data_IF_690097397117
#
_entry.id   IF_690097397117
#
_cell.length_a   1.000
_cell.length_b   1.000
_cell.length_c   1.000
_cell.angle_alpha   90.00
_cell.angle_beta   90.00
_cell.angle_gamma   90.00
#
_symmetry.space_group_name_H-M   'P 1'
#
loop_
_entity.id
_entity.type
_entity.pdbx_description
1 polymer ?
#
# COMPACT_ATOMS: atom_id res chain seq x y z
N UNK A 1 12.26 8.17 -7.94
CA UNK A 1 12.04 8.57 -6.98
C UNK A 1 10.96 9.68 -6.09
N UNK A 2 9.86 9.62 -5.52
CA UNK A 2 8.76 10.42 -5.17
C UNK A 2 9.72 10.85 -3.55
N UNK A 3 9.43 11.96 -3.40
CA UNK A 3 9.76 12.17 -1.95
C UNK A 3 8.56 12.22 -1.27
N UNK A 4 8.63 11.94 0.15
CA UNK A 4 7.04 11.63 0.80
C UNK A 4 6.88 13.61 1.40
N UNK A 5 6.19 13.64 1.14
CA UNK A 5 5.67 15.19 1.66
C UNK A 5 5.95 15.63 3.12
N UNK A 6 6.53 14.31 4.23
CA UNK A 6 6.69 14.59 5.19
C UNK A 6 8.39 15.13 5.54
N UNK A 7 9.16 15.23 4.46
CA UNK A 7 10.52 15.11 4.58
C UNK A 7 10.64 16.78 4.46
N UNK A 8 10.14 17.53 4.48
CA UNK A 8 10.80 19.10 3.96
C UNK A 8 10.06 19.74 5.32
N UNK A 9 11.14 19.83 6.18
CA UNK A 9 12.04 20.58 6.43
C UNK A 9 12.79 20.19 7.33
N UNK A 10 13.36 18.84 7.40
CA UNK A 10 14.42 18.33 8.58
C UNK A 10 16.07 17.64 7.35
N UNK A 11 15.80 18.02 5.81
CA UNK A 11 16.49 17.95 5.13
C UNK A 11 16.99 16.14 5.07
N UNK A 12 16.28 15.40 5.80
CA UNK A 12 16.44 13.72 5.60
C UNK A 12 15.61 13.35 4.61
N UNK A 13 16.27 13.40 3.78
CA UNK A 13 15.57 12.73 1.93
C UNK A 13 15.37 11.18 2.29
N UNK A 14 14.16 10.95 2.27
CA UNK A 14 14.41 9.49 2.26
C UNK A 14 13.79 8.66 0.92
N UNK A 15 15.09 8.73 0.09
CA UNK A 15 15.03 8.41 -1.01
C UNK A 15 14.56 7.22 -0.99
N UNK A 16 13.42 6.53 -2.51
CA UNK A 16 12.94 5.76 -2.61
C UNK A 16 12.44 5.32 -3.89
N UNK A 17 12.75 3.94 -4.69
CA UNK A 17 13.04 3.78 -5.91
C UNK A 17 11.76 3.46 -6.18
N UNK A 18 10.74 3.57 -7.07
CA UNK A 18 9.28 3.01 -7.70
C UNK A 18 9.51 2.39 -8.65
N UNK A 19 9.22 1.48 -9.35
CA UNK A 19 9.06 0.89 -10.48
C UNK A 19 8.18 0.82 -11.02
N UNK A 20 7.88 0.65 -12.38
CA UNK A 20 6.32 0.46 -13.17
C UNK A 20 6.55 -0.36 -14.22
N UNK A 21 5.62 -0.60 -14.24
CA UNK A 21 5.38 -1.25 -15.43
C UNK A 21 3.79 -1.47 -16.27
N UNK A 22 4.01 -1.09 -17.60
CA UNK A 22 2.11 -0.71 -18.27
C UNK A 22 1.96 -1.63 -19.53
N UNK A 23 1.59 -1.78 -19.69
CA UNK A 23 0.81 -3.08 -20.53
C UNK A 23 -0.72 -2.20 -20.91
N UNK A 24 -0.68 -2.30 -22.59
CA UNK A 24 -2.00 -2.00 -23.62
C UNK A 24 -2.64 -3.06 -24.23
N UNK A 25 -3.90 -2.81 -24.62
CA UNK A 25 -4.52 -4.42 -25.07
C UNK A 25 -4.57 -3.94 -26.82
N UNK A 26 -3.68 -2.74 -27.17
CA UNK A 26 -4.18 -2.71 -28.56
C UNK A 26 -2.03 -2.60 -28.71
N UNK A 27 -2.06 -2.93 -30.27
CA UNK A 27 -0.65 -2.80 -30.54
C UNK A 27 -0.35 -1.15 -31.12
N UNK A 28 0.58 -0.70 -30.27
CA UNK A 28 1.06 0.76 -30.37
C UNK A 28 1.86 1.18 -31.60
N UNK A 29 1.52 2.20 -32.50
CA UNK A 29 1.99 2.37 -33.65
C UNK A 29 3.70 3.19 -33.42
N UNK A 30 3.79 3.74 -31.89
CA UNK A 30 4.93 4.32 -31.41
C UNK A 30 4.63 4.48 -30.17
N UNK A 31 5.91 4.39 -29.44
CA UNK A 31 6.19 4.60 -27.97
C UNK A 31 7.40 5.41 -27.71
N UNK A 32 8.02 5.87 -26.69
CA UNK A 32 9.20 6.53 -26.26
C UNK A 32 9.26 6.69 -24.85
N UNK A 33 10.18 7.21 -23.96
CA UNK A 33 10.20 7.85 -23.06
C UNK A 33 10.93 9.07 -22.42
N UNK A 34 10.92 10.13 -21.81
CA UNK A 34 11.43 11.10 -21.16
C UNK A 34 12.09 11.46 -19.94
N UNK A 35 13.11 11.68 -19.85
CA UNK A 35 13.66 12.25 -18.83
C UNK A 35 14.29 13.48 -18.89
N UNK A 36 13.66 14.37 -17.63
CA UNK A 36 14.22 15.62 -17.51
C UNK A 36 13.86 16.53 -18.84
N UNK A 37 12.53 16.10 -19.80
CA UNK A 37 12.38 16.93 -20.89
C UNK A 37 12.73 16.31 -22.38
N UNK A 38 14.19 15.70 -22.30
CA UNK A 38 14.81 14.74 -22.88
C UNK A 38 13.91 13.97 -23.46
N UNK A 39 13.58 13.27 -24.24
CA UNK A 39 12.98 12.42 -25.28
C UNK A 39 13.38 11.36 -25.83
N UNK A 40 13.28 10.23 -25.44
CA UNK A 40 13.83 8.83 -26.09
C UNK A 40 12.53 8.08 -26.35
N UNK A 41 12.48 8.12 -28.10
CA UNK A 41 11.76 7.26 -29.03
C UNK A 41 12.18 5.96 -29.35
N UNK A 42 13.56 5.32 -29.05
CA UNK A 42 14.10 3.93 -28.92
C UNK A 42 14.11 3.16 -27.74
N UNK A 43 13.66 3.56 -26.45
CA UNK A 43 14.07 3.03 -25.60
C UNK A 43 12.19 3.13 -24.72
N UNK A 44 11.91 1.70 -24.46
CA UNK A 44 11.03 0.93 -23.32
C UNK A 44 10.97 1.50 -21.69
N UNK A 45 12.43 1.40 -21.37
CA UNK A 45 12.94 2.02 -20.00
C UNK A 45 13.83 3.04 -20.08
N UNK A 46 12.72 3.85 -18.80
CA UNK A 46 13.65 4.96 -18.62
C UNK A 46 14.12 4.86 -16.75
N UNK A 47 14.74 6.12 -16.20
CA UNK A 47 15.05 5.93 -14.77
C UNK A 47 15.67 7.41 -15.10
N UNK A 48 15.23 7.96 -13.35
CA UNK A 48 15.59 9.62 -13.21
C UNK A 48 14.63 9.92 -11.64
N UNK A 49 14.87 10.73 -11.11
CA UNK A 49 14.81 11.19 -10.08
C UNK A 49 13.17 12.28 -10.03
N UNK A 50 13.32 12.87 -11.12
CA UNK A 50 11.85 14.09 -11.76
C UNK A 50 11.87 13.48 -13.34
N UNK A 51 10.55 13.98 -13.06
CA UNK A 51 10.22 14.26 -14.72
C UNK A 51 10.35 13.15 -15.41
N UNK A 52 10.01 11.90 -15.23
CA UNK A 52 10.33 10.74 -16.07
C UNK A 52 8.84 9.85 -16.05
N UNK A 53 8.48 9.94 -17.63
CA UNK A 53 7.38 9.00 -18.09
C UNK A 53 7.87 8.08 -19.20
N UNK A 54 7.13 7.56 -19.80
CA UNK A 54 6.57 6.79 -21.12
C UNK A 54 5.16 7.37 -21.75
N UNK A 55 5.78 7.59 -22.73
CA UNK A 55 4.23 8.17 -23.51
C UNK A 55 4.00 6.71 -25.03
N UNK A 56 2.99 6.69 -25.38
CA UNK A 56 2.44 5.81 -26.26
C UNK A 56 1.43 5.97 -27.21
N UNK A 57 1.79 6.02 -28.67
CA UNK A 57 1.07 6.44 -29.74
C UNK A 57 0.59 5.69 -30.37
N UNK A 58 -1.24 5.63 -30.99
CA UNK A 58 -2.12 4.74 -31.39
C UNK A 58 -2.43 5.20 -32.38
N UNK A 59 -3.06 4.51 -33.61
CA UNK A 59 -4.24 4.92 -34.37
C UNK A 59 -5.51 4.53 -34.03
N UNK A 60 -6.27 5.53 -33.49
CA UNK A 60 -7.54 5.35 -33.35
C UNK A 60 -8.63 5.78 -33.88
N UNK A 61 -9.94 5.06 -33.76
CA UNK A 61 -11.05 5.49 -34.45
C UNK A 61 -12.49 6.13 -33.95
N UNK A 62 -12.84 7.23 -33.90
CA UNK A 62 -14.10 7.68 -32.97
C UNK A 62 -14.79 6.66 -32.05
N UNK A 63 -14.78 6.91 -30.76
CA UNK A 63 -15.18 5.87 -29.59
C UNK A 63 -14.43 4.82 -29.50
N UNK A 64 -13.47 4.38 -29.95
CA UNK A 64 -12.30 2.71 -30.14
C UNK A 64 -12.12 4.02 -28.16
N UNK A 65 -12.01 1.86 -27.28
CA UNK A 65 -11.42 2.10 -25.83
C UNK A 65 -10.20 1.81 -26.28
N UNK A 66 -9.18 1.98 -25.61
CA UNK A 66 -8.20 1.26 -25.14
C UNK A 66 -7.48 1.60 -23.80
N UNK A 67 -7.19 -0.18 -23.61
CA UNK A 67 -7.30 -0.63 -22.20
C UNK A 67 -5.85 -0.37 -21.95
N UNK A 68 -5.64 -0.24 -20.70
CA UNK A 68 -4.40 0.16 -20.19
C UNK A 68 -4.30 -0.52 -18.30
N UNK A 69 -3.11 -1.23 -18.43
CA UNK A 69 -2.95 -2.18 -17.12
C UNK A 69 -1.69 -1.46 -16.37
N UNK A 70 -1.62 -1.19 -15.41
CA UNK A 70 -0.49 -0.71 -14.56
C UNK A 70 -0.36 -1.47 -12.86
N UNK A 71 1.22 -1.90 -12.86
CA UNK A 71 1.29 -2.42 -11.47
C UNK A 71 2.80 -1.08 -11.11
N UNK A 72 2.94 -1.65 -9.82
CA UNK A 72 4.47 -0.78 -8.94
C UNK A 72 5.09 -2.25 -8.60
N UNK A 73 6.25 -2.07 -8.19
CA UNK A 73 7.19 -2.06 -7.15
C UNK A 73 8.43 -1.15 -6.51
N UNK A 74 8.61 -1.54 -5.40
CA UNK A 74 9.54 -1.00 -4.62
C UNK A 74 11.13 -1.55 -4.51
N UNK A 75 10.94 -2.65 -5.28
CA UNK A 75 11.62 -3.78 -5.26
C UNK A 75 12.78 -3.74 -7.16
N UNK A 76 11.90 -3.99 -7.56
CA UNK A 76 12.14 -4.39 -9.54
C UNK A 76 11.19 -3.69 -10.65
N UNK A 77 12.02 -3.67 -11.95
CA UNK A 77 10.90 -3.74 -12.40
C UNK A 77 10.44 -5.31 -12.96
N UNK A 78 10.99 -6.06 -12.66
CA UNK A 78 10.49 -8.02 -12.59
C UNK A 78 9.65 -7.64 -11.39
N UNK A 79 9.65 -7.36 -10.40
CA UNK A 79 8.68 -7.57 -9.89
C UNK A 79 7.53 -6.74 -10.28
N UNK A 80 7.35 -5.57 -10.24
CA UNK A 80 6.53 -4.73 -10.99
C UNK A 80 5.57 -5.72 -12.36
N UNK A 81 6.10 -6.18 -13.26
CA UNK A 81 5.91 -7.46 -13.79
C UNK A 81 4.77 -8.25 -13.51
N UNK A 82 5.36 -8.86 -11.99
CA UNK A 82 4.78 -10.34 -11.15
C UNK A 82 3.57 -9.74 -10.66
N UNK A 83 3.56 -8.51 -10.27
CA UNK A 83 2.22 -7.70 -9.66
C UNK A 83 1.08 -8.00 -10.37
N UNK A 84 1.67 -7.22 -11.62
CA UNK A 84 0.85 -7.25 -12.91
C UNK A 84 -0.35 -8.38 -13.29
N UNK A 85 0.69 -9.72 -12.68
CA UNK A 85 0.29 -11.33 -13.56
C UNK A 85 -0.19 -11.19 -12.44
N UNK A 86 0.09 -11.45 -11.41
CA UNK A 86 -0.73 -12.09 -10.25
C UNK A 86 -1.61 -11.62 -10.08
N UNK A 87 -1.93 -10.08 -10.14
CA UNK A 87 -2.77 -9.37 -9.30
C UNK A 87 -4.27 -9.26 -10.86
N UNK A 88 -3.25 -8.89 -11.82
CA UNK A 88 -4.53 -8.71 -12.93
C UNK A 88 -4.76 -9.67 -13.89
N UNK A 89 -3.95 -10.99 -14.30
CA UNK A 89 -3.67 -12.05 -15.03
C UNK A 89 -5.15 -12.81 -15.27
N UNK A 90 -5.97 -12.96 -14.25
CA UNK A 90 -6.79 -13.76 -14.08
C UNK A 90 -8.26 -12.88 -14.88
N UNK A 91 -8.36 -11.82 -15.16
CA UNK A 91 -8.91 -10.95 -15.22
C UNK A 91 -8.95 -10.55 -17.21
N UNK A 92 -8.19 -11.25 -17.57
CA UNK A 92 -7.59 -10.36 -18.82
C UNK A 92 -7.80 -9.24 -19.18
N UNK A 93 -8.46 -8.28 -20.18
CA UNK A 93 -8.50 -7.03 -20.28
C UNK A 93 -10.19 -6.95 -20.26
N UNK A 94 -11.21 -7.38 -18.62
CA UNK A 94 -11.80 -7.24 -18.69
C UNK A 94 -12.23 -6.48 -17.70
N UNK A 95 -12.24 -4.94 -18.22
CA UNK A 95 -12.65 -4.45 -16.59
C UNK A 95 -13.45 -4.42 -15.77
N UNK A 96 -14.85 -4.53 -16.14
CA UNK A 96 -16.18 -4.78 -15.37
C UNK A 96 -15.66 -5.77 -14.30
N UNK A 97 -14.74 -7.16 -14.85
CA UNK A 97 -14.28 -8.21 -13.94
C UNK A 97 -13.74 -7.41 -12.67
N UNK A 98 -12.67 -6.66 -13.23
CA UNK A 98 -12.06 -6.27 -12.00
C UNK A 98 -12.27 -4.93 -10.85
N UNK A 99 -13.46 -4.45 -11.58
CA UNK A 99 -14.10 -3.24 -11.25
C UNK A 99 -15.30 -4.22 -9.91
N UNK A 100 -15.93 -5.61 -10.32
CA UNK A 100 -16.62 -6.23 -9.90
C UNK A 100 -15.90 -6.97 -8.50
N UNK A 101 -14.64 -7.42 -8.82
CA UNK A 101 -14.17 -8.23 -7.85
C UNK A 101 -13.33 -7.10 -6.79
N UNK A 102 -13.27 -5.99 -7.33
CA UNK A 102 -12.64 -4.94 -6.08
C UNK A 102 -13.82 -4.57 -5.14
N UNK A 103 -15.30 -4.30 -5.63
CA UNK A 103 -16.37 -3.94 -5.42
C UNK A 103 -17.12 -4.99 -4.25
N UNK A 104 -16.70 -6.76 -4.41
CA UNK A 104 -16.83 -7.19 -3.71
C UNK A 104 -15.79 -7.95 -2.57
N UNK A 105 -14.63 -6.95 -2.83
CA UNK A 105 -13.52 -7.21 -1.50
C UNK A 105 -13.85 -6.33 -0.65
N UNK A 106 -13.94 -4.62 -0.88
CA UNK A 106 -14.64 -3.85 -0.23
C UNK A 106 -15.87 -4.46 0.46
N UNK A 107 -16.87 -4.84 -0.08
CA UNK A 107 -18.02 -5.44 0.45
C UNK A 107 -17.83 -6.51 1.63
N UNK A 108 -16.68 -7.21 1.80
CA UNK A 108 -16.41 -8.05 2.88
C UNK A 108 -15.87 -7.20 3.74
N UNK A 109 -15.15 -6.30 3.68
CA UNK A 109 -14.75 -5.43 5.19
C UNK A 109 -15.96 -4.85 5.19
N UNK A 110 -16.85 -3.80 4.65
CA UNK A 110 -17.76 -3.10 4.94
C UNK A 110 -19.10 -3.53 5.54
N UNK A 111 -19.44 -4.83 5.18
CA UNK A 111 -20.17 -5.67 5.54
C UNK A 111 -20.17 -6.88 6.94
N UNK A 112 -18.92 -6.27 7.56
CA UNK A 112 -18.93 -6.78 9.65
C UNK A 112 -19.39 -6.27 9.88
N UNK A 113 -19.60 -4.53 9.89
CA UNK A 113 -21.06 -3.90 10.52
C UNK A 113 -22.55 -3.46 9.44
N UNK A 114 -23.82 -3.98 10.10
CA UNK A 114 -24.95 -3.53 9.32
C UNK A 114 -25.36 -2.77 10.30
N UNK A 115 -25.85 -1.72 9.62
CA UNK A 115 -26.79 -0.72 10.01
C UNK A 115 -28.16 -0.57 10.09
N UNK A 116 -29.18 -0.60 10.84
CA UNK A 116 -30.60 -0.64 10.62
C UNK A 116 -31.42 0.79 11.06
N UNK A 117 -32.19 1.54 10.22
CA UNK A 117 -33.32 2.09 11.09
C UNK A 117 -32.16 3.88 9.90
N UNK A 118 -32.77 4.61 10.76
CA UNK A 118 -31.98 5.94 9.80
C UNK A 118 -32.31 6.30 8.67
N UNK A 119 -32.16 7.51 8.02
CA UNK A 119 -32.10 8.11 6.71
C UNK A 119 -30.95 7.70 5.77
N UNK A 120 -31.25 7.01 4.30
CA UNK A 120 -30.15 6.66 2.91
C UNK A 120 -29.17 7.81 3.55
N UNK A 121 -29.63 8.93 3.71
CA UNK A 121 -28.14 10.00 4.07
C UNK A 121 -27.59 9.37 4.98
N UNK A 122 -27.95 9.11 6.52
CA UNK A 122 -27.20 8.71 7.45
C UNK A 122 -26.70 7.39 7.42
N UNK A 123 -26.90 6.51 6.63
CA UNK A 123 -26.30 5.10 6.15
C UNK A 123 -25.20 5.40 4.99
N UNK A 124 -25.41 6.34 4.08
CA UNK A 124 -24.48 6.86 3.06
C UNK A 124 -22.96 7.53 4.14
N UNK A 125 -23.37 8.36 5.17
CA UNK A 125 -22.55 9.24 6.05
C UNK A 125 -21.70 7.94 6.97
N UNK A 126 -22.72 6.72 7.51
CA UNK A 126 -21.65 5.68 8.15
C UNK A 126 -20.48 4.82 7.25
N UNK A 127 -21.26 4.87 6.12
CA UNK A 127 -20.33 3.34 5.07
C UNK A 127 -19.37 4.17 4.70
N UNK A 128 -19.25 5.51 4.57
CA UNK A 128 -18.60 6.30 3.76
C UNK A 128 -17.52 6.61 4.94
N UNK A 129 -17.67 7.01 6.32
CA UNK A 129 -16.37 7.07 7.12
C UNK A 129 -16.11 5.60 7.04
N UNK A 130 -16.60 4.73 7.84
CA UNK A 130 -16.07 2.99 7.65
C UNK A 130 -15.13 2.71 6.82
N UNK A 131 -15.22 3.23 5.22
CA UNK A 131 -14.76 3.19 4.40
C UNK A 131 -13.45 4.05 4.22
N UNK A 132 -13.55 5.08 4.55
CA UNK A 132 -12.23 5.97 4.68
C UNK A 132 -11.61 5.39 6.17
N UNK A 133 -12.02 4.65 7.38
CA UNK A 133 -11.04 4.27 8.02
C UNK A 133 -10.38 2.81 8.16
N UNK A 134 -10.34 2.56 6.72
CA UNK A 134 -9.39 1.11 6.30
C UNK A 134 -8.43 2.19 4.93
N UNK A 135 -8.70 3.18 4.22
CA UNK A 135 -7.96 3.65 3.19
C UNK A 135 -6.53 3.86 3.62
N UNK A 136 -6.49 3.90 4.60
CA UNK A 136 -4.61 4.48 4.97
C UNK A 136 -3.53 3.02 5.02
N UNK A 137 -4.22 2.02 5.14
CA UNK A 137 -3.09 1.19 5.17
C UNK A 137 -2.32 0.19 4.01
N UNK A 138 -2.07 1.08 3.18
CA UNK A 138 -1.47 0.55 1.93
C UNK A 138 -0.34 -0.52 2.59
N UNK A 139 -0.64 -2.00 1.62
CA UNK A 139 0.17 -2.84 1.66
C UNK A 139 1.91 -2.41 0.51
N UNK A 140 2.71 -2.44 0.82
CA UNK A 140 3.56 -1.86 0.72
C UNK A 140 4.51 -3.52 -0.08
N UNK A 141 4.72 -4.65 0.07
CA UNK A 141 5.05 -5.85 -0.25
C UNK A 141 4.75 -6.47 -1.69
N UNK A 142 5.59 -6.89 -2.28
CA UNK A 142 5.23 -7.33 -3.46
C UNK A 142 4.47 -8.79 -3.33
N UNK A 143 3.64 -9.19 -4.56
CA UNK A 143 2.61 -10.14 -4.04
C UNK A 143 3.71 -11.67 -3.63
N UNK A 144 4.54 -11.86 -3.86
CA UNK A 144 5.58 -12.71 -3.18
C UNK A 144 6.12 -12.66 -2.00
N UNK A 145 5.90 -11.37 -1.49
CA UNK A 145 6.13 -10.60 -0.06
C UNK A 145 7.74 -10.24 0.04
N UNK A 146 8.13 -10.21 -1.36
CA UNK A 146 8.99 -9.20 -0.98
C UNK A 146 9.32 -7.76 -0.91
N UNK A 147 10.17 -6.95 -0.57
CA UNK A 147 10.23 -5.58 -0.20
C UNK A 147 11.08 -4.62 0.17
N UNK A 148 11.25 -3.58 -0.19
CA UNK A 148 12.38 -2.94 0.67
C UNK A 148 12.26 -2.14 1.92
N UNK A 149 13.65 -2.67 3.02
CA UNK A 149 13.87 -1.98 4.22
C UNK A 149 14.17 -0.96 4.10
N UNK A 150 14.29 0.15 5.57
CA UNK A 150 14.70 1.11 5.74
C UNK A 150 16.26 1.54 5.36
N UNK A 151 17.10 0.25 5.19
CA UNK A 151 18.22 0.46 5.03
C UNK A 151 18.18 -0.14 3.13
N UNK A 152 17.51 0.31 2.21
CA UNK A 152 17.32 0.23 1.26
C UNK A 152 17.57 -1.63 0.37
N UNK A 153 17.61 -2.55 1.69
CA UNK A 153 17.85 -3.68 1.37
C UNK A 153 16.46 -4.46 1.06
N UNK A 154 16.41 -5.74 -0.04
CA UNK A 154 15.31 -6.11 -0.34
C UNK A 154 15.61 -7.17 0.55
N UNK A 155 13.88 -7.13 0.91
CA UNK A 155 13.72 -8.47 2.24
C UNK A 155 12.81 -9.94 1.73
N UNK A 156 12.83 -10.48 2.38
CA UNK A 156 11.84 -11.35 1.85
C UNK A 156 10.43 -11.57 3.09
N UNK A 157 9.44 -11.72 3.12
CA UNK A 157 8.69 -11.98 4.10
C UNK A 157 8.52 -13.73 3.99
N UNK A 158 8.41 -13.82 5.63
CA UNK A 158 8.05 -15.16 5.93
C UNK A 158 6.59 -15.85 5.25
N UNK A 159 6.15 -15.41 5.73
CA UNK A 159 4.28 -15.31 5.16
C UNK A 159 4.18 -14.14 4.01
N UNK A 160 4.17 -14.08 2.52
CA UNK A 160 3.51 -13.16 2.06
C UNK A 160 1.89 -12.90 1.80
N UNK A 161 1.41 -13.55 2.95
CA UNK A 161 0.04 -13.56 3.56
C UNK A 161 -0.18 -12.62 4.15
N UNK A 162 0.76 -12.58 4.82
CA UNK A 162 0.86 -11.47 5.78
C UNK A 162 1.90 -10.23 5.80
N UNK A 163 1.35 -9.22 4.56
CA UNK A 163 2.34 -8.58 3.93
C UNK A 163 2.23 -7.25 4.88
N UNK A 164 3.66 -6.39 4.06
CA UNK A 164 4.10 -5.10 5.45
C UNK A 164 3.24 -3.96 4.49
N UNK A 165 2.86 -3.81 5.59
CA UNK A 165 1.97 -2.17 5.31
C UNK A 165 2.91 -1.08 5.58
N UNK A 166 3.03 -0.10 5.00
CA UNK A 166 2.92 1.50 4.99
C UNK A 166 2.31 2.65 4.59
N UNK A 167 3.03 4.17 4.80
CA UNK A 167 1.99 5.20 3.80
C UNK A 167 1.34 5.71 5.29
N UNK A 168 0.99 5.20 6.19
CA UNK A 168 0.17 6.44 7.26
C UNK A 168 0.45 6.02 8.50
N UNK A 169 0.42 7.17 9.81
CA UNK A 169 0.40 7.54 10.56
C UNK A 169 -0.61 7.00 11.78
N UNK A 170 0.11 6.16 12.93
CA UNK A 170 -0.85 6.02 13.55
C UNK A 170 -1.36 6.82 14.83
N UNK A 171 -1.50 7.82 14.27
CA UNK A 171 -1.46 9.38 15.09
C UNK A 171 -3.06 9.32 15.38
N UNK A 172 -3.12 8.98 16.70
CA UNK A 172 -4.69 9.25 17.33
C UNK A 172 -5.78 8.51 17.39
N UNK A 173 -5.25 6.91 16.34
CA UNK A 173 -6.07 6.10 16.13
C UNK A 173 -6.43 5.06 17.43
N UNK A 174 -5.83 5.83 18.81
CA UNK A 174 -6.02 4.80 20.15
C UNK A 174 -8.04 5.71 20.27
N UNK A 175 -7.70 6.68 20.11
CA UNK A 175 -8.83 7.57 20.42
C UNK A 175 -10.60 6.49 19.98
N UNK A 176 -10.52 5.64 19.11
CA UNK A 176 -11.77 4.89 18.22
C UNK A 176 -11.18 4.32 17.51
N UNK A 177 -10.39 4.31 16.24
CA UNK A 177 -9.69 3.11 15.30
C UNK A 177 -9.39 1.80 15.49
N UNK A 178 -8.35 1.64 16.90
CA UNK A 178 -8.05 0.71 17.08
C UNK A 178 -9.21 -0.19 17.66
N UNK A 179 -10.27 0.54 18.14
CA UNK A 179 -11.19 -0.29 18.82
C UNK A 179 -12.20 -1.00 17.76
N UNK A 180 -12.33 -0.32 16.77
CA UNK A 180 -13.57 -0.66 15.75
C UNK A 180 -12.76 -1.60 14.99
N UNK A 181 -11.42 -1.27 14.77
CA UNK A 181 -10.96 -2.54 13.73
C UNK A 181 -10.78 -3.79 14.43
N UNK A 182 -9.94 -3.34 15.68
CA UNK A 182 -10.58 -4.60 16.49
C UNK A 182 -11.62 -5.84 16.76
N UNK A 183 -12.54 -4.71 16.84
CA UNK A 183 -14.15 -5.59 16.78
C UNK A 183 -14.27 -5.58 15.36
N UNK A 184 -14.34 -5.11 14.12
CA UNK A 184 -14.67 -5.60 12.97
C UNK A 184 -13.86 -6.46 12.39
N UNK A 185 -12.43 -5.90 12.42
CA UNK A 185 -11.41 -6.56 11.57
C UNK A 185 -10.37 -7.69 12.22
N UNK A 186 -10.89 -7.91 13.12
CA UNK A 186 -9.71 -8.21 14.33
C UNK A 186 -8.44 -9.19 13.48
N UNK A 187 -8.77 -10.23 12.47
CA UNK A 187 -7.43 -10.58 11.28
C UNK A 187 -6.62 -9.49 10.95
N UNK A 188 -7.15 -8.67 10.01
CA UNK A 188 -6.86 -7.28 9.13
C UNK A 188 -5.36 -7.13 10.78
N UNK A 189 -6.40 -6.65 11.85
CA UNK A 189 -5.75 -5.86 12.71
C UNK A 189 -4.49 -6.46 13.09
N UNK A 190 -4.40 -8.03 12.95
CA UNK A 190 -3.61 -8.98 13.52
C UNK A 190 -2.14 -8.43 12.88
N UNK A 191 -2.40 -8.86 11.25
CA UNK A 191 -1.29 -8.38 10.20
C UNK A 191 -0.54 -7.05 10.52
N UNK A 192 -1.32 -5.93 10.87
CA UNK A 192 -0.89 -4.97 10.97
C UNK A 192 0.30 -5.05 11.94
N UNK A 193 0.01 -5.77 13.08
CA UNK A 193 0.95 -5.75 14.19
C UNK A 193 2.25 -6.73 13.98
N UNK A 194 1.74 -7.82 13.29
CA UNK A 194 2.88 -8.21 12.02
C UNK A 194 3.62 -7.52 11.63
N UNK A 195 3.12 -6.50 10.70
CA UNK A 195 3.90 -5.69 10.01
C UNK A 195 4.88 -5.07 10.27
N UNK A 196 4.19 -4.31 11.93
CA UNK A 196 5.15 -3.62 12.92
C UNK A 196 6.25 -4.52 12.95
N UNK A 197 6.06 -5.78 13.67
CA UNK A 197 6.96 -6.43 14.03
C UNK A 197 7.98 -6.97 13.33
N UNK A 198 7.92 -6.57 11.90
CA UNK A 198 8.59 -7.07 10.80
C UNK A 198 9.80 -5.72 10.84
N UNK A 199 8.75 -4.92 10.68
CA UNK A 199 10.03 -3.29 11.07
C UNK A 199 10.58 -3.26 12.16
N UNK A 200 10.47 -3.79 13.39
CA UNK A 200 11.00 -4.11 15.00
C UNK A 200 12.26 -5.11 14.30
N UNK A 201 11.92 -6.10 13.71
CA UNK A 201 13.00 -7.15 12.92
C UNK A 201 14.24 -6.52 12.45
N UNK A 202 14.06 -5.97 11.36
CA UNK A 202 14.92 -4.97 10.66
C UNK A 202 15.60 -4.18 10.71
N UNK A 203 15.05 -3.27 11.16
CA UNK A 203 15.64 -1.81 11.74
C UNK A 203 15.33 -1.68 13.50
N UNK A 204 15.31 -2.36 14.24
CA UNK A 204 15.13 -2.57 15.91
C UNK A 204 14.32 -1.78 16.59
N UNK A 205 13.58 -0.83 15.84
CA UNK A 205 12.63 -0.10 16.81
C UNK A 205 11.05 -0.12 15.97
N UNK A 206 9.83 0.29 16.71
CA UNK A 206 8.47 0.05 16.19
C UNK A 206 8.64 1.44 15.23
N UNK A 207 8.09 1.70 14.03
CA UNK A 207 7.88 3.00 13.35
C UNK A 207 6.44 3.38 13.93
N UNK A 208 7.22 4.77 13.99
CA UNK A 208 5.35 5.63 14.41
C UNK A 208 4.93 5.95 13.58
N UNK A 209 5.01 6.01 12.42
CA UNK A 209 4.25 5.70 10.70
C UNK A 209 5.37 6.27 10.20
N UNK A 210 5.19 4.87 8.93
CA UNK A 210 6.10 4.37 7.86
C UNK A 210 6.05 4.95 7.14
N UNK A 211 6.13 6.03 6.45
CA UNK A 211 5.96 6.92 5.12
C UNK A 211 6.70 5.97 3.70
N UNK A 212 5.91 4.83 3.66
CA UNK A 212 7.19 3.56 2.96
C UNK A 212 7.95 3.19 3.60
N UNK A 213 8.97 2.45 3.38
CA UNK A 213 9.75 1.75 4.36
C UNK A 213 10.28 2.43 5.33
N UNK A 214 10.08 3.93 5.26
CA UNK A 214 11.11 4.14 6.46
C UNK A 214 10.67 4.67 8.04
N UNK A 215 11.46 4.70 8.77
CA UNK A 215 10.70 5.95 10.41
C UNK A 215 10.34 7.09 9.87
N UNK A 216 9.25 7.57 10.64
CA UNK A 216 9.21 9.13 10.57
C UNK A 216 9.40 9.63 11.40
N UNK A 217 10.47 10.99 11.78
CA UNK A 217 10.88 11.15 12.99
C UNK A 217 10.50 12.67 13.26
N UNK A 218 8.68 12.88 12.37
CA UNK A 218 8.14 13.99 12.71
C UNK A 218 6.97 14.02 13.65
N UNK A 219 6.34 13.08 13.79
CA UNK A 219 5.07 12.69 14.68
C UNK A 219 5.78 12.72 16.04
N UNK A 220 5.18 13.28 17.14
CA UNK A 220 5.55 13.28 18.64
C UNK A 220 4.28 11.94 19.48
N UNK A 221 4.80 11.18 19.72
CA UNK A 221 4.43 10.28 20.44
C UNK A 221 4.35 8.84 19.45
N UNK A 222 4.39 7.81 20.18
CA UNK A 222 4.86 6.32 19.70
C UNK A 222 3.30 6.15 19.56
N UNK A 223 2.44 5.96 18.87
CA UNK A 223 1.13 5.89 18.17
C UNK A 223 0.93 4.30 18.24
N UNK A 224 1.84 3.64 17.72
CA UNK A 224 1.33 2.10 17.10
C UNK A 224 1.64 1.33 18.76
N UNK A 225 2.48 1.46 19.47
CA UNK A 225 2.11 0.76 21.01
C UNK A 225 0.44 0.67 21.46
N UNK A 226 -0.16 2.01 21.59
CA UNK A 226 -1.50 1.87 21.38
C UNK A 226 -2.35 1.01 21.05
N UNK A 227 -2.06 0.46 19.51
CA UNK A 227 -2.50 -0.53 18.77
C UNK A 227 -1.46 -2.00 19.21
N UNK A 228 -0.72 -2.32 18.97
CA UNK A 228 -0.79 -3.40 19.61
C UNK A 228 -0.96 -4.18 20.92
N UNK A 229 -1.10 -2.63 22.05
CA UNK A 229 -1.90 -2.83 23.42
C UNK A 229 -3.07 -3.47 23.09
N UNK A 230 -4.04 -2.54 22.40
CA UNK A 230 -5.45 -2.95 21.96
C UNK A 230 -5.61 -4.17 21.69
N UNK A 231 -4.51 -4.60 20.66
CA UNK A 231 -4.66 -5.95 20.04
C UNK A 231 -4.43 -7.00 21.02
N UNK A 232 -3.84 -7.02 22.14
CA UNK A 232 -3.17 -7.72 22.78
C UNK A 232 -4.43 -8.02 23.79
N UNK A 233 -4.77 -6.91 24.74
CA UNK A 233 -6.02 -6.78 25.56
C UNK A 233 -7.05 -7.69 24.64
N UNK A 234 -7.70 -7.36 23.66
CA UNK A 234 -8.78 -7.79 22.77
C UNK A 234 -9.11 -9.29 22.44
N UNK A 235 -7.99 -9.81 22.92
CA UNK A 235 -7.54 -11.37 22.31
C UNK A 235 -7.25 -11.77 21.15
N UNK A 236 -6.45 -10.47 20.24
CA UNK A 236 -5.72 -10.81 18.49
C UNK A 236 -4.31 -10.78 19.17
N UNK A 237 -3.54 -12.13 19.14
CA UNK A 237 -3.02 -12.67 19.65
C UNK A 237 -2.11 -13.61 18.55
N UNK A 238 -2.37 -13.54 17.32
CA UNK A 238 -1.95 -14.63 16.38
C UNK A 238 -0.39 -14.04 15.63
N UNK A 239 0.66 -13.65 16.62
CA UNK A 239 1.81 -12.76 15.91
C UNK A 239 2.66 -13.48 17.33
N UNK A 240 3.89 -12.84 17.52
CA UNK A 240 4.90 -13.40 18.12
C UNK A 240 4.66 -12.05 19.76
N UNK A 241 4.12 -12.72 20.62
CA UNK A 241 3.66 -11.76 21.56
C UNK A 241 4.46 -11.52 22.89
N UNK A 242 5.39 -12.25 23.09
CA UNK A 242 7.10 -11.88 23.46
C UNK A 242 7.76 -11.82 22.67
N UNK A 243 8.28 -11.22 21.46
CA UNK A 243 8.65 -10.10 20.81
C UNK A 243 8.10 -9.48 20.54
N UNK A 244 6.56 -8.55 20.27
CA UNK A 244 5.76 -7.73 20.40
C UNK A 244 5.93 -7.36 21.61
N UNK A 245 5.78 -7.45 23.33
CA UNK A 245 6.40 -7.34 24.28
C UNK A 245 7.71 -6.31 24.98
N UNK A 246 8.80 -7.08 24.53
CA UNK A 246 10.28 -6.72 23.47
C UNK A 246 10.16 -5.31 22.96
N UNK A 247 9.44 -5.45 21.54
CA UNK A 247 9.76 -4.16 21.18
C UNK A 247 9.08 -2.88 21.50
N UNK A 248 7.61 -3.07 22.60
CA UNK A 248 7.32 -2.16 23.11
C UNK A 248 7.92 -1.83 24.05
N UNK A 249 8.84 -2.80 25.09
CA UNK A 249 9.60 -2.00 26.16
C UNK A 249 10.96 -1.01 25.20
N UNK A 250 11.07 -1.18 24.36
CA UNK A 250 12.26 -0.64 23.62
C UNK A 250 12.43 1.10 23.51
#
# INVERSE_FOLDING_TARGET
STQSSYDEPTNLLNDYTVYFVARVDKPMKSFGTWVNGYVDTTSSICWGRHDIGAFMNFDTEEGEIIQLKTAISYVSIEQARKNLEVESGGFGWNFDAVRKYAVNEWRKILSTIEIEGGTEEDKRKFYTNLYRSYCSRTIFSDVDGQYVDMYERTQQLKDPASPIYGCDAFWNTFWNLNQLWALATPDIMNKWVESLLEYYRVGGWLPNGPPGVEYCDIMGAQHEIPLMVSAYQKGIRNYDVDKAYEAVKK
#
